data_IF_890693731718
#
_entry.id   IF_890693731718
#
_cell.length_a   1.000
_cell.length_b   1.000
_cell.length_c   1.000
_cell.angle_alpha   90.00
_cell.angle_beta   90.00
_cell.angle_gamma   90.00
#
_symmetry.space_group_name_H-M   'P 1'
#
loop_
_entity.id
_entity.type
_entity.pdbx_description
1 polymer ?
#
# COMPACT_ATOMS: atom_id res chain seq x y z
N UNK A 1 10.45 -11.19 5.47
CA UNK A 1 9.56 -10.31 4.29
C UNK A 1 8.92 -9.30 5.16
N UNK A 2 9.08 -7.91 4.91
CA UNK A 2 8.47 -6.73 5.29
C UNK A 2 7.21 -6.08 4.45
N UNK A 3 5.99 -6.50 5.38
CA UNK A 3 4.50 -6.81 4.50
C UNK A 3 3.64 -5.30 5.95
N UNK A 4 2.63 -4.91 4.46
CA UNK A 4 1.69 -3.98 5.16
C UNK A 4 0.72 -4.39 6.28
N UNK A 5 -0.11 -3.40 7.05
CA UNK A 5 -0.81 -3.61 8.15
C UNK A 5 -2.09 -4.45 7.22
N UNK A 6 -2.44 -3.86 6.05
CA UNK A 6 -3.52 -4.98 5.54
C UNK A 6 -3.33 -6.09 5.16
N UNK A 7 -1.75 -6.75 4.78
CA UNK A 7 -1.58 -8.05 4.95
C UNK A 7 -1.58 -8.81 6.08
N UNK A 8 -1.83 -7.63 7.10
CA UNK A 8 -1.09 -8.68 8.52
C UNK A 8 -2.88 -8.94 8.79
N UNK A 9 -3.67 -7.72 8.69
CA UNK A 9 -5.18 -8.16 8.77
C UNK A 9 -5.47 -9.24 8.08
N UNK A 10 -5.57 -9.41 6.86
CA UNK A 10 -5.71 -10.39 6.22
C UNK A 10 -5.16 -11.38 6.59
N UNK A 11 -3.98 -11.33 6.87
CA UNK A 11 -3.71 -12.85 7.53
C UNK A 11 -4.14 -13.17 9.53
N UNK A 12 -4.54 -12.31 9.87
CA UNK A 12 -5.76 -12.46 11.02
C UNK A 12 -6.72 -12.77 10.97
N UNK A 13 -7.23 -12.43 9.32
CA UNK A 13 -8.43 -13.07 9.15
C UNK A 13 -8.77 -14.84 8.73
N UNK A 14 -8.13 -14.94 7.60
CA UNK A 14 -7.58 -16.10 7.30
C UNK A 14 -6.88 -16.80 9.06
N UNK A 15 -6.44 -16.83 9.44
CA UNK A 15 -5.92 -17.67 10.56
C UNK A 15 -7.09 -17.58 11.74
N UNK A 16 -7.98 -16.83 11.27
CA UNK A 16 -9.53 -16.84 12.42
C UNK A 16 -10.11 -17.94 11.54
N UNK A 17 -10.00 -18.93 10.37
CA UNK A 17 -10.99 -19.78 9.57
C UNK A 17 -10.64 -21.39 10.73
N UNK A 18 -9.37 -21.00 10.95
CA UNK A 18 -9.16 -22.33 12.38
C UNK A 18 -9.65 -22.48 13.80
N UNK A 19 -9.58 -23.71 13.90
CA UNK A 19 -8.91 -23.92 15.91
C UNK A 19 -8.32 -23.16 16.42
N UNK A 20 -8.01 -22.46 17.54
CA UNK A 20 -7.47 -22.09 18.51
C UNK A 20 -5.80 -22.77 18.83
N UNK A 21 -6.05 -23.84 18.72
CA UNK A 21 -5.16 -25.01 18.89
C UNK A 21 -4.00 -25.04 17.61
N UNK A 22 -4.55 -25.23 16.66
CA UNK A 22 -4.15 -25.05 15.06
C UNK A 22 -3.08 -23.57 15.27
N UNK A 23 -3.87 -22.34 15.43
CA UNK A 23 -3.36 -21.28 15.68
C UNK A 23 -2.28 -21.16 16.45
N UNK A 24 -2.28 -21.55 17.46
CA UNK A 24 -1.22 -21.14 18.95
C UNK A 24 0.05 -22.19 18.43
N UNK A 25 -0.16 -23.40 17.89
CA UNK A 25 0.79 -24.13 17.44
C UNK A 25 1.92 -23.33 15.94
N UNK A 26 1.44 -22.40 15.04
CA UNK A 26 1.56 -22.10 14.62
C UNK A 26 2.24 -20.97 14.83
N UNK A 27 1.64 -20.13 15.40
CA UNK A 27 2.10 -19.13 16.28
C UNK A 27 3.45 -19.19 17.21
N UNK A 28 3.48 -20.29 17.78
CA UNK A 28 4.78 -20.47 18.87
C UNK A 28 5.77 -20.92 18.33
N UNK A 29 5.50 -21.90 17.13
CA UNK A 29 6.44 -22.15 15.89
C UNK A 29 7.53 -21.00 15.53
N UNK A 30 7.19 -19.72 15.67
CA UNK A 30 7.42 -18.54 15.07
C UNK A 30 7.91 -17.41 16.52
N UNK A 31 7.71 -18.37 17.50
CA UNK A 31 8.08 -17.02 18.66
C UNK A 31 6.69 -15.97 18.40
N UNK A 32 5.54 -16.12 18.20
CA UNK A 32 4.70 -15.24 18.15
C UNK A 32 3.82 -15.18 19.49
N UNK A 33 4.25 -14.44 20.44
CA UNK A 33 3.52 -14.50 21.37
C UNK A 33 2.15 -14.25 21.79
N UNK A 34 0.69 -14.71 22.13
CA UNK A 34 -0.07 -14.43 22.07
C UNK A 34 -0.99 -14.71 23.32
N UNK A 35 -1.98 -13.71 23.88
CA UNK A 35 -2.65 -14.31 25.19
C UNK A 35 -3.59 -14.47 25.18
N UNK A 36 -4.28 -14.74 23.56
CA UNK A 36 -5.61 -15.35 23.78
C UNK A 36 -5.99 -15.25 21.93
N UNK A 37 -6.87 -15.70 21.48
CA UNK A 37 -6.81 -15.66 19.59
C UNK A 37 -8.60 -15.17 19.76
N UNK A 38 -8.79 -14.45 20.72
CA UNK A 38 -9.58 -13.54 19.39
C UNK A 38 -9.23 -12.42 18.66
N UNK A 39 -10.14 -12.13 17.21
CA UNK A 39 -9.17 -11.46 16.25
C UNK A 39 -8.62 -9.92 16.46
N UNK A 40 -8.87 -9.82 18.08
CA UNK A 40 -7.83 -8.17 18.10
C UNK A 40 -6.52 -8.53 19.10
N UNK A 41 -6.56 -9.66 19.97
CA UNK A 41 -5.38 -10.33 20.40
C UNK A 41 -4.45 -10.40 19.07
N UNK A 42 -5.14 -11.76 18.51
CA UNK A 42 -4.04 -11.91 17.27
C UNK A 42 -3.58 -10.86 16.18
N UNK A 43 -4.30 -9.93 15.88
CA UNK A 43 -3.79 -8.48 15.31
C UNK A 43 -2.84 -8.23 16.32
N UNK A 44 -3.11 -7.64 17.52
CA UNK A 44 -2.19 -7.37 18.51
C UNK A 44 -0.44 -8.13 18.15
N UNK A 45 -0.44 -9.63 18.54
CA UNK A 45 0.37 -10.42 17.79
C UNK A 45 1.24 -10.23 16.81
N UNK A 46 0.54 -10.17 15.71
CA UNK A 46 1.14 -9.98 14.32
C UNK A 46 1.93 -8.63 14.23
N UNK A 47 0.77 -7.86 14.70
CA UNK A 47 1.55 -6.14 14.55
C UNK A 47 2.56 -6.18 15.65
N UNK A 48 3.18 -6.44 16.80
CA UNK A 48 4.05 -6.61 17.68
C UNK A 48 5.31 -7.52 17.20
N UNK A 49 4.92 -8.83 16.17
CA UNK A 49 5.87 -9.93 15.79
C UNK A 49 6.86 -9.32 14.97
N UNK A 50 8.00 -9.31 14.96
CA UNK A 50 9.09 -9.03 13.99
C UNK A 50 8.73 -9.35 12.52
N UNK A 51 9.72 -8.77 11.45
CA UNK A 51 9.49 -9.48 10.05
C UNK A 51 10.28 -10.78 9.59
N UNK A 52 10.68 -11.34 10.32
CA UNK A 52 11.48 -12.60 10.11
C UNK A 52 10.19 -13.91 10.94
N UNK A 53 10.01 -13.81 11.96
CA UNK A 53 9.24 -14.56 12.43
C UNK A 53 7.51 -14.45 11.86
N UNK A 54 6.95 -13.30 11.21
CA UNK A 54 5.94 -13.02 10.03
C UNK A 54 6.63 -14.00 8.90
N UNK A 55 7.64 -13.57 8.59
CA UNK A 55 8.11 -14.50 7.19
C UNK A 55 7.75 -15.99 7.11
N UNK A 56 8.28 -16.74 8.46
CA UNK A 56 8.33 -17.60 8.92
C UNK A 56 7.35 -18.54 8.62
N UNK A 57 6.26 -17.56 9.68
CA UNK A 57 4.67 -17.96 9.80
C UNK A 57 3.93 -18.10 7.85
N UNK A 58 4.33 -17.05 7.17
CA UNK A 58 3.34 -17.07 6.33
C UNK A 58 4.08 -17.89 4.96
N UNK A 59 5.45 -18.14 5.50
CA UNK A 59 6.26 -19.51 4.66
C UNK A 59 5.42 -20.65 4.44
N UNK A 60 5.39 -21.23 6.25
CA UNK A 60 4.46 -22.66 6.58
C UNK A 60 3.03 -22.16 6.35
N UNK A 61 2.26 -21.24 6.11
CA UNK A 61 1.17 -21.11 5.80
C UNK A 61 0.78 -21.43 3.96
N UNK A 62 1.69 -21.00 3.22
CA UNK A 62 1.86 -20.85 2.35
C UNK A 62 2.12 -22.80 1.44
N UNK A 63 3.26 -23.02 2.36
CA UNK A 63 4.46 -24.73 2.32
C UNK A 63 3.01 -25.58 2.95
N UNK A 64 2.06 -24.95 3.75
CA UNK A 64 1.28 -26.93 3.94
C UNK A 64 -0.56 -26.32 3.85
N UNK A 65 -0.38 -25.28 2.65
CA UNK A 65 -1.83 -24.75 2.65
C UNK A 65 -2.87 -25.89 1.69
N UNK A 66 -2.85 -26.50 1.67
CA UNK A 66 -3.16 -28.23 1.38
C UNK A 66 -3.83 -28.76 2.20
N UNK A 67 -3.45 -28.49 3.78
CA UNK A 67 -3.47 -29.25 4.81
C UNK A 67 -4.56 -28.52 5.64
N UNK A 68 -4.16 -26.80 5.38
CA UNK A 68 -5.35 -25.95 5.85
C UNK A 68 -6.30 -26.22 5.58
N UNK A 69 -6.43 -25.96 4.25
CA UNK A 69 -8.06 -25.74 3.54
C UNK A 69 -8.64 -27.07 4.08
N UNK A 70 -7.98 -28.41 3.89
CA UNK A 70 -8.75 -29.67 4.22
C UNK A 70 -9.39 -29.50 5.79
N UNK A 71 -8.36 -28.92 6.78
CA UNK A 71 -9.08 -28.03 7.89
C UNK A 71 -10.38 -27.50 7.98
N UNK A 72 -10.73 -26.42 6.80
CA UNK A 72 -12.06 -25.93 6.95
C UNK A 72 -12.93 -26.08 6.13
N UNK A 73 -13.96 -25.77 7.00
CA UNK A 73 -15.94 -26.62 5.97
C UNK A 73 -16.55 -25.76 6.22
N UNK A 74 -17.68 -24.96 5.25
CA UNK A 74 -17.16 -25.93 3.77
C UNK A 74 -16.28 -24.90 3.31
N UNK A 75 -15.37 -25.12 2.52
CA UNK A 75 -14.08 -24.97 1.66
C UNK A 75 -14.33 -23.26 0.91
N UNK A 76 -15.56 -23.10 0.35
CA UNK A 76 -15.36 -21.66 -0.06
C UNK A 76 -14.44 -20.78 1.06
N UNK A 77 -15.33 -20.72 2.27
CA UNK A 77 -14.39 -20.30 3.00
C UNK A 77 -12.90 -19.86 2.26
N UNK A 78 -12.83 -20.89 2.94
CA UNK A 78 -11.19 -21.18 2.78
C UNK A 78 -10.54 -20.31 1.64
N UNK A 79 -11.06 -21.09 0.33
CA UNK A 79 -11.08 -20.13 -0.96
C UNK A 79 -11.00 -18.88 -0.89
N UNK A 80 -11.93 -17.85 -0.39
CA UNK A 80 -11.86 -16.89 -0.10
C UNK A 80 -11.00 -15.96 0.51
N UNK A 81 -11.04 -16.21 1.35
CA UNK A 81 -9.76 -15.80 2.62
C UNK A 81 -8.73 -16.00 2.16
N UNK A 82 -8.48 -17.18 1.49
CA UNK A 82 -6.75 -17.28 0.73
C UNK A 82 -6.48 -16.80 -0.13
N UNK A 83 -7.46 -16.70 -1.06
CA UNK A 83 -7.47 -15.33 -2.48
C UNK A 83 -7.06 -14.08 -1.68
N UNK A 84 -8.05 -13.57 -0.99
CA UNK A 84 -7.99 -12.22 -0.30
C UNK A 84 -6.44 -11.91 0.19
N UNK A 85 -6.12 -12.86 1.05
CA UNK A 85 -4.81 -12.83 1.45
C UNK A 85 -3.49 -13.21 0.44
N UNK A 86 -3.96 -13.83 -0.69
CA UNK A 86 -2.83 -13.64 -1.47
C UNK A 86 -2.48 -12.64 -2.34
N UNK A 87 -3.78 -11.73 -2.90
CA UNK A 87 -3.74 -11.06 -3.05
C UNK A 87 -3.10 -9.19 -2.19
N UNK A 88 -3.29 -9.48 -1.01
CA UNK A 88 -2.50 -8.35 0.15
C UNK A 88 -1.14 -8.41 0.04
N UNK A 89 -0.76 -10.29 -0.45
CA UNK A 89 0.81 -10.24 -0.35
C UNK A 89 1.69 -9.66 -2.04
N UNK A 90 0.33 -10.02 -2.89
CA UNK A 90 0.72 -9.51 -4.44
C UNK A 90 1.04 -8.10 -4.15
N UNK A 91 0.20 -7.21 -3.70
CA UNK A 91 -0.20 -5.64 -3.34
C UNK A 91 1.63 -5.55 -2.70
N UNK A 92 1.79 -6.18 -1.57
CA UNK A 92 2.86 -6.12 -1.09
C UNK A 92 4.68 -6.57 -1.83
N UNK A 93 4.09 -6.73 -2.89
CA UNK A 93 5.68 -7.50 -3.66
C UNK A 93 6.12 -8.94 -3.81
N UNK A 94 4.54 -9.67 -3.22
CA UNK A 94 5.17 -11.33 -3.19
C UNK A 94 4.12 -12.07 -3.61
N UNK A 95 4.34 -12.89 -4.66
CA UNK A 95 3.46 -13.59 -5.47
C UNK A 95 3.68 -15.32 -4.57
N UNK A 96 2.51 -16.04 -4.52
CA UNK A 96 2.78 -17.13 -4.06
C UNK A 96 2.11 -18.08 -5.21
N UNK A 97 3.45 -19.15 -5.53
CA UNK A 97 3.28 -20.19 -6.65
C UNK A 97 4.06 -21.12 -6.37
N UNK A 98 3.11 -22.53 -6.70
CA UNK A 98 3.22 -23.88 -6.40
C UNK A 98 3.83 -24.12 -5.10
N UNK A 99 2.93 -23.46 -3.76
CA UNK A 99 2.93 -23.55 -2.29
C UNK A 99 4.42 -22.60 -2.02
N UNK A 100 4.95 -22.09 -2.63
CA UNK A 100 6.36 -21.37 -2.81
C UNK A 100 5.97 -19.44 -2.43
N UNK A 101 7.10 -18.73 -1.97
CA UNK A 101 6.31 -17.21 -2.06
C UNK A 101 7.71 -16.87 -2.56
N UNK A 102 7.35 -16.38 -4.33
CA UNK A 102 8.29 -15.73 -4.64
C UNK A 102 8.30 -13.92 -4.91
N UNK A 103 9.42 -13.04 -4.52
CA UNK A 103 9.39 -11.74 -4.50
C UNK A 103 9.48 -11.33 -5.91
N UNK A 104 8.62 -10.28 -6.27
CA UNK A 104 8.43 -10.34 -7.90
C UNK A 104 8.79 -8.60 -7.50
N UNK A 105 9.33 -8.06 -6.70
CA UNK A 105 9.51 -6.39 -6.23
C UNK A 105 11.04 -6.20 -5.91
N UNK A 106 11.78 -5.51 -6.51
CA UNK A 106 13.17 -5.20 -5.91
C UNK A 106 13.31 -4.64 -4.82
N UNK A 107 14.20 -5.46 -3.80
CA UNK A 107 14.21 -5.40 -2.78
C UNK A 107 14.68 -3.31 -2.40
N UNK A 108 14.03 -2.62 -1.51
CA UNK A 108 14.18 -1.62 -1.07
C UNK A 108 14.45 -1.87 0.56
N UNK A 109 15.89 -2.27 1.09
CA UNK A 109 16.15 -2.18 2.61
C UNK A 109 15.02 -1.13 3.38
N UNK A 110 14.35 -1.53 3.91
CA UNK A 110 13.57 -0.63 4.44
C UNK A 110 12.45 -0.94 5.65
N UNK A 111 12.44 -0.46 7.34
CA UNK A 111 12.04 -1.07 7.96
C UNK A 111 10.41 -1.20 8.07
N UNK A 112 9.60 -0.75 7.15
CA UNK A 112 8.40 -0.38 7.36
C UNK A 112 8.21 -0.50 5.45
N UNK A 113 6.64 -1.42 5.13
CA UNK A 113 6.60 -1.36 3.63
C UNK A 113 6.05 0.13 3.16
N UNK A 114 6.26 0.57 2.06
CA UNK A 114 6.29 2.31 1.43
C UNK A 114 4.83 2.62 1.71
N UNK A 115 3.91 1.85 1.67
CA UNK A 115 2.31 2.36 1.33
C UNK A 115 1.71 2.89 3.29
N UNK A 116 2.11 1.85 4.44
CA UNK A 116 2.19 1.88 5.21
C UNK A 116 2.86 3.25 6.05
N UNK A 117 3.92 3.26 5.58
CA UNK A 117 5.28 4.67 5.70
C UNK A 117 4.22 5.94 5.01
N UNK A 118 4.02 5.77 3.51
CA UNK A 118 3.56 6.93 3.03
C UNK A 118 1.89 7.33 3.91
N UNK A 119 1.37 6.78 4.36
CA UNK A 119 0.10 6.54 5.21
C UNK A 119 0.69 7.70 6.67
N UNK A 120 1.67 7.10 7.06
CA UNK A 120 1.81 7.51 8.77
C UNK A 120 2.38 9.06 7.84
N UNK A 121 3.16 9.26 7.43
CA UNK A 121 3.89 10.36 6.43
C UNK A 121 2.43 11.66 6.35
N UNK A 122 1.29 11.26 5.40
CA UNK A 122 0.36 11.54 5.00
C UNK A 122 -0.32 12.12 6.73
N UNK A 123 -0.76 11.79 7.56
CA UNK A 123 -0.77 12.13 8.95
C UNK A 123 -0.33 12.86 9.65
N UNK A 124 0.92 12.96 9.06
CA UNK A 124 1.91 14.12 9.38
C UNK A 124 2.30 15.35 9.11
N UNK A 125 1.57 15.34 7.76
CA UNK A 125 1.71 16.21 6.57
C UNK A 125 1.00 17.30 6.98
N UNK A 126 -0.04 17.56 7.92
CA UNK A 126 -1.20 18.91 8.40
C UNK A 126 -2.07 19.12 6.99
N UNK A 127 -2.04 18.61 5.88
CA UNK A 127 -2.45 19.07 4.55
C UNK A 127 -4.39 18.89 5.02
N UNK A 128 -4.89 19.75 4.70
CA UNK A 128 -6.52 19.65 4.38
C UNK A 128 -7.57 18.51 4.31
N UNK A 129 -6.92 18.11 2.98
CA UNK A 129 -7.59 16.77 2.06
C UNK A 129 -6.89 15.43 2.28
N UNK A 130 -6.00 15.32 3.29
CA UNK A 130 -4.91 14.11 3.95
C UNK A 130 -5.98 12.25 4.02
N UNK A 131 -7.46 12.97 4.51
CA UNK A 131 -8.30 11.87 4.91
C UNK A 131 -8.73 11.46 3.33
N UNK A 132 -9.17 12.47 2.54
CA UNK A 132 -9.26 11.86 1.12
C UNK A 132 -8.38 11.22 -0.19
N UNK A 133 -6.50 11.58 0.15
CA UNK A 133 -6.29 10.82 -0.36
C UNK A 133 -5.55 9.36 0.23
N UNK A 134 -5.42 9.61 1.82
CA UNK A 134 -5.29 7.58 2.07
C UNK A 134 -6.98 7.12 2.13
N UNK A 135 -7.97 7.57 2.14
CA UNK A 135 -9.24 6.94 1.30
C UNK A 135 -9.00 6.46 -0.49
N UNK A 136 -8.49 7.37 -1.25
CA UNK A 136 -7.94 6.59 -2.26
C UNK A 136 -7.33 5.57 -2.34
N UNK A 137 -6.36 5.36 -1.75
CA UNK A 137 -5.14 4.66 -1.66
C UNK A 137 -5.40 3.85 -0.86
N UNK A 138 -6.36 3.38 0.07
CA UNK A 138 -7.16 2.45 0.30
C UNK A 138 -8.28 1.69 -0.28
N UNK A 139 -8.97 2.42 -1.11
CA UNK A 139 -9.90 2.20 -2.20
C UNK A 139 -9.23 1.62 -3.53
N UNK A 140 -7.95 1.81 -3.86
CA UNK A 140 -7.01 1.70 -4.57
C UNK A 140 -6.58 0.20 -4.46
N UNK A 141 -6.52 -0.22 -3.23
CA UNK A 141 -6.57 -1.58 -2.74
C UNK A 141 -7.19 -2.55 -2.71
N UNK A 142 -8.52 -1.69 -2.29
CA UNK A 142 -10.13 -2.74 -2.24
C UNK A 142 -10.39 -3.13 -3.40
N UNK A 143 -10.41 -2.11 -4.59
CA UNK A 143 -10.52 -2.72 -5.47
C UNK A 143 -9.56 -3.38 -6.66
N UNK A 144 -8.14 -3.96 -6.71
CA UNK A 144 -7.50 -4.69 -6.94
C UNK A 144 -7.87 -6.06 -5.73
N UNK A 145 -8.44 -5.96 -4.68
CA UNK A 145 -8.56 -7.23 -3.93
C UNK A 145 -9.71 -7.94 -3.73
N UNK A 146 -10.67 -6.87 -4.54
CA UNK A 146 -12.14 -7.56 -4.90
C UNK A 146 -12.60 -9.27 -5.01
N UNK A 147 -13.17 -9.89 -4.86
CA UNK A 147 -13.40 -11.25 -5.28
C UNK A 147 -13.28 -11.01 -6.88
N UNK A 148 -14.52 -10.28 -7.85
CA UNK A 148 -13.97 -9.42 -9.06
C UNK A 148 -12.91 -8.70 -8.69
N UNK A 149 -11.84 -8.60 -9.39
CA UNK A 149 -10.89 -7.07 -9.27
C UNK A 149 -11.77 -6.48 -10.16
N UNK A 150 -11.59 -5.12 -9.83
CA UNK A 150 -11.66 -4.12 -10.54
C UNK A 150 -10.19 -3.09 -10.81
N UNK A 151 -9.58 -3.64 -12.04
CA UNK A 151 -8.25 -2.93 -11.94
C UNK A 151 -8.21 -1.40 -12.83
N UNK A 152 -9.30 -1.80 -13.35
CA UNK A 152 -9.21 0.10 -13.45
C UNK A 152 -9.67 0.76 -12.71
N UNK A 153 -10.81 0.72 -11.19
CA UNK A 153 -10.81 1.42 -10.76
C UNK A 153 -9.79 1.20 -9.44
N UNK A 154 -8.75 0.66 -9.45
CA UNK A 154 -7.63 0.56 -8.44
C UNK A 154 -6.54 1.29 -9.26
N UNK A 155 -5.99 1.64 -10.51
CA UNK A 155 -5.68 2.75 -11.03
C UNK A 155 -5.66 3.72 -10.84
N UNK A 156 -7.05 4.52 -11.43
CA UNK A 156 -8.36 5.23 -11.43
C UNK A 156 -8.09 6.06 -9.86
N UNK A 157 -8.31 5.51 -8.29
CA UNK A 157 -8.16 5.70 -7.05
C UNK A 157 -6.68 5.81 -6.79
N UNK A 158 -5.86 5.36 -7.07
CA UNK A 158 -4.26 5.28 -7.37
C UNK A 158 -4.07 7.07 -7.71
N UNK A 159 -4.66 7.30 -9.14
CA UNK A 159 -4.32 8.54 -9.94
C UNK A 159 -4.78 9.42 -9.15
N UNK A 160 -6.21 9.56 -8.43
CA UNK A 160 -6.96 10.42 -8.04
C UNK A 160 -6.12 10.97 -6.31
N UNK A 161 -5.45 9.68 -5.97
CA UNK A 161 -5.11 9.66 -4.65
C UNK A 161 -3.61 10.71 -4.79
N UNK A 162 -3.19 10.65 -5.77
CA UNK A 162 -1.78 11.43 -6.64
C UNK A 162 -1.87 13.06 -7.19
N UNK A 163 -3.05 13.03 -7.84
CA UNK A 163 -3.59 14.25 -8.13
C UNK A 163 -4.26 15.29 -6.75
N UNK A 164 -4.74 14.65 -5.85
CA UNK A 164 -5.45 15.23 -4.20
C UNK A 164 -4.12 15.73 -3.96
N UNK A 165 -2.98 14.97 -3.99
CA UNK A 165 -2.05 14.92 -2.89
C UNK A 165 -1.57 16.40 -3.67
N UNK A 166 -1.12 16.37 -5.28
CA UNK A 166 -0.42 17.69 -5.54
C UNK A 166 -0.97 19.01 -5.63
N UNK A 167 -2.37 19.06 -5.75
CA UNK A 167 -3.25 20.12 -5.75
C UNK A 167 -2.96 20.60 -4.51
N UNK A 168 -3.05 19.76 -3.43
CA UNK A 168 -3.56 19.97 -1.66
C UNK A 168 -1.82 20.99 -1.28
N UNK A 169 -0.82 20.18 -1.98
CA UNK A 169 0.44 21.10 -1.89
C UNK A 169 0.64 22.48 -2.72
N UNK A 170 0.04 22.19 -4.14
CA UNK A 170 -0.01 23.65 -4.39
C UNK A 170 -0.79 24.47 -3.94
N UNK A 171 -1.96 24.10 -3.50
CA UNK A 171 -2.89 25.40 -2.58
C UNK A 171 -1.95 25.51 -1.21
N UNK A 172 -1.64 25.00 -0.59
CA UNK A 172 -0.94 24.61 0.33
C UNK A 172 0.38 25.83 0.37
N UNK A 173 0.85 26.01 -0.83
CA UNK A 173 1.68 26.76 -1.21
C UNK A 173 1.10 28.14 -1.88
N UNK A 174 0.24 28.73 -2.04
CA UNK A 174 -0.58 29.65 -2.48
C UNK A 174 -1.37 29.88 -3.81
N UNK A 175 -1.32 28.34 -4.38
CA UNK A 175 -2.02 28.32 -5.51
C UNK A 175 -3.15 28.40 -5.67
N UNK A 176 -4.35 29.40 -6.21
CA UNK A 176 -5.34 29.48 -5.95
C UNK A 176 -6.23 28.50 -7.65
N UNK A 177 -6.45 27.47 -7.72
CA UNK A 177 -7.27 26.49 -8.38
C UNK A 177 -8.05 27.73 -9.31
N UNK A 178 -7.91 27.55 -10.33
CA UNK A 178 -8.83 28.57 -11.36
C UNK A 178 -9.89 28.32 -12.09
N UNK A 179 -9.54 26.75 -12.53
CA UNK A 179 -10.10 25.65 -13.34
C UNK A 179 -9.96 24.60 -13.15
N UNK A 180 -10.96 23.26 -12.63
CA UNK A 180 -11.09 22.37 -12.19
C UNK A 180 -10.46 21.43 -13.13
N UNK A 181 -11.31 21.70 -14.49
CA UNK A 181 -10.49 20.81 -15.61
C UNK A 181 -9.05 20.66 -16.06
N UNK A 182 -8.62 21.67 -15.36
CA UNK A 182 -6.81 21.73 -15.70
C UNK A 182 -6.25 22.15 -14.31
N UNK A 183 -6.83 21.77 -12.93
CA UNK A 183 -6.26 21.37 -11.78
C UNK A 183 -5.13 20.70 -11.51
N UNK A 184 -4.88 19.84 -12.27
CA UNK A 184 -3.79 18.93 -12.31
C UNK A 184 -2.48 19.48 -13.20
N UNK A 185 -3.04 19.98 -13.99
CA UNK A 185 -1.62 20.08 -15.10
C UNK A 185 -0.97 21.55 -14.68
N UNK A 186 -2.03 23.01 -13.85
CA UNK A 186 -1.32 24.10 -13.73
C UNK A 186 -0.60 23.93 -11.72
N UNK A 187 -1.51 23.02 -11.28
CA UNK A 187 -0.70 22.51 -9.86
C UNK A 187 0.79 21.89 -10.13
N UNK A 188 0.52 20.96 -10.72
CA UNK A 188 2.13 20.25 -10.70
C UNK A 188 3.08 21.44 -12.08
N UNK A 189 2.50 22.09 -12.86
CA UNK A 189 3.66 23.56 -13.34
C UNK A 189 3.64 24.67 -12.04
N UNK A 190 2.55 24.77 -11.22
CA UNK A 190 3.21 25.54 -10.11
C UNK A 190 3.66 25.16 -9.35
N UNK A 191 4.28 24.33 -8.37
CA UNK A 191 5.10 23.39 -7.80
C UNK A 191 6.29 23.73 -8.45
N UNK A 192 6.58 23.92 -9.81
CA UNK A 192 7.71 23.63 -10.28
C UNK A 192 8.42 25.07 -10.64
N UNK A 193 6.83 25.89 -10.44
CA UNK A 193 7.58 27.35 -10.74
C UNK A 193 7.69 28.33 -9.61
N UNK A 194 7.62 27.74 -8.55
CA UNK A 194 7.72 27.87 -6.85
C UNK A 194 9.09 27.53 -5.92
N UNK A 195 9.73 26.32 -6.93
CA UNK A 195 11.07 25.72 -7.14
C UNK A 195 10.39 24.62 -6.01
N UNK A 196 9.38 23.97 -5.97
CA UNK A 196 9.29 23.08 -4.84
C UNK A 196 9.36 21.46 -5.36
N UNK A 197 9.39 21.47 -6.71
CA UNK A 197 9.76 20.61 -8.11
C UNK A 197 10.88 21.37 -8.88
N UNK A 198 11.53 19.69 -9.06
CA UNK A 198 12.64 20.05 -10.72
C UNK A 198 12.47 19.89 -11.89
N UNK A 199 12.44 20.06 -13.00
CA UNK A 199 11.86 19.92 -13.96
C UNK A 199 11.90 18.20 -14.66
N UNK A 200 12.87 17.48 -13.80
CA UNK A 200 12.89 16.95 -13.79
C UNK A 200 12.16 15.50 -13.05
N UNK A 201 11.74 15.86 -12.03
CA UNK A 201 10.90 15.45 -11.13
C UNK A 201 9.08 15.69 -11.51
N UNK A 202 8.96 17.14 -12.32
CA UNK A 202 7.74 17.42 -12.56
C UNK A 202 7.30 16.36 -13.53
N UNK A 203 8.99 15.84 -14.95
CA UNK A 203 8.47 15.06 -16.29
C UNK A 203 8.23 13.31 -15.14
N UNK A 204 8.88 12.83 -14.31
CA UNK A 204 8.69 12.03 -13.74
C UNK A 204 7.37 12.00 -13.37
N UNK A 205 6.92 12.95 -12.32
CA UNK A 205 5.38 13.18 -12.13
C UNK A 205 4.10 13.01 -13.13
N UNK A 206 4.31 13.76 -14.17
CA UNK A 206 3.75 14.15 -14.66
C UNK A 206 3.38 12.68 -16.34
N UNK A 207 4.46 11.91 -16.15
CA UNK A 207 5.07 10.62 -16.99
C UNK A 207 4.14 9.38 -16.25
N UNK A 208 4.15 9.70 -14.61
CA UNK A 208 4.07 8.31 -13.69
C UNK A 208 2.38 8.09 -14.00
N UNK A 209 1.72 9.95 -13.98
CA UNK A 209 0.22 10.54 -13.95
C UNK A 209 -0.70 9.72 -15.29
N UNK A 210 0.00 9.86 -16.42
CA UNK A 210 0.00 9.39 -17.87
C UNK A 210 -0.13 8.18 -17.92
N UNK A 211 0.79 7.65 -17.90
CA UNK A 211 1.68 6.15 -17.32
C UNK A 211 -0.06 5.17 -17.30
N UNK A 212 -0.35 5.51 -15.97
CA UNK A 212 -1.46 4.62 -15.72
C UNK A 212 -2.63 5.32 -16.15
N UNK A 213 -3.28 6.34 -17.02
CA UNK A 213 -3.95 7.29 -16.64
C UNK A 213 -4.83 6.02 -18.29
N UNK A 214 -4.31 5.74 -18.72
CA UNK A 214 -4.63 4.99 -19.82
C UNK A 214 -5.16 3.39 -19.89
N UNK A 215 -5.17 2.87 -18.71
CA UNK A 215 -5.58 1.87 -17.99
C UNK A 215 -6.43 0.79 -18.94
N UNK A 216 -6.82 1.19 -20.40
CA UNK A 216 -7.31 0.15 -20.73
C UNK A 216 -6.24 -0.31 -22.39
N UNK A 217 -5.31 -0.16 -21.96
CA UNK A 217 -3.99 -0.33 -23.37
C UNK A 217 -3.25 -0.78 -21.51
N UNK A 218 -3.02 -2.09 -22.18
CA UNK A 218 -2.40 -2.66 -21.52
C UNK A 218 -0.98 -3.31 -22.30
N UNK A 219 0.38 -3.01 -21.45
CA UNK A 219 1.18 -3.37 -22.55
C UNK A 219 1.70 -5.25 -23.05
N UNK A 220 2.22 -5.48 -24.24
CA UNK A 220 2.12 -6.99 -24.42
C UNK A 220 3.36 -6.93 -23.66
N UNK A 221 2.81 -8.82 -23.00
CA UNK A 221 3.17 -9.33 -22.22
C UNK A 221 3.01 -9.01 -20.92
N UNK A 222 2.05 -8.54 -20.14
CA UNK A 222 1.79 -8.00 -19.13
C UNK A 222 0.06 -8.43 -18.67
N UNK A 223 0.04 -9.30 -18.22
CA UNK A 223 -1.76 -9.48 -17.42
C UNK A 223 -2.23 -7.96 -16.61
N UNK A 224 -3.54 -8.39 -17.11
CA UNK A 224 -4.17 -6.86 -16.02
C UNK A 224 -3.53 -6.50 -14.85
N UNK A 225 -3.35 -7.66 -14.02
CA UNK A 225 -3.32 -7.75 -12.86
C UNK A 225 -1.84 -7.42 -12.21
N UNK A 226 -1.25 -7.36 -13.26
CA UNK A 226 0.54 -7.60 -13.43
C UNK A 226 0.48 -5.72 -13.64
N UNK A 227 0.10 -5.57 -14.22
CA UNK A 227 0.08 -4.34 -15.67
C UNK A 227 -0.77 -3.55 -13.76
N UNK A 228 -1.60 -3.38 -13.24
CA UNK A 228 -2.42 -2.58 -12.26
C UNK A 228 -1.80 -2.83 -10.77
N UNK A 229 -0.90 -3.77 -10.14
CA UNK A 229 -0.51 -3.59 -9.11
C UNK A 229 0.74 -2.99 -9.46
N UNK A 230 1.64 -3.10 -10.63
CA UNK A 230 2.77 -2.15 -10.91
C UNK A 230 2.20 -0.58 -11.13
N UNK A 231 1.46 -0.09 -11.50
CA UNK A 231 1.09 1.08 -11.90
C UNK A 231 0.48 1.41 -10.01
N UNK A 232 -0.35 0.93 -9.55
CA UNK A 232 -0.28 1.27 -8.37
C UNK A 232 0.90 1.58 -7.15
N UNK A 233 1.54 0.34 -7.10
CA UNK A 233 3.14 0.52 -6.92
C UNK A 233 3.82 1.65 -6.82
N UNK A 234 4.14 1.97 -7.92
CA UNK A 234 4.33 3.44 -8.92
C UNK A 234 4.39 4.22 -8.26
N UNK A 235 2.42 4.67 -8.34
CA UNK A 235 1.75 5.39 -8.06
C UNK A 235 2.45 6.17 -6.14
N UNK A 236 1.86 4.70 -5.37
CA UNK A 236 2.44 4.83 -4.13
C UNK A 236 3.54 5.69 -3.84
N UNK A 237 4.73 5.03 -4.69
CA UNK A 237 5.88 5.53 -4.35
C UNK A 237 6.20 6.92 -4.90
N UNK A 238 5.84 7.10 -5.54
CA UNK A 238 5.85 8.87 -5.76
C UNK A 238 5.25 9.90 -5.25
N UNK A 239 3.68 8.91 -4.62
CA UNK A 239 2.96 10.00 -3.48
C UNK A 239 4.05 10.09 -2.68
N UNK A 240 4.53 8.71 -1.96
CA UNK A 240 5.26 9.29 -0.74
C UNK A 240 6.56 9.62 -0.90
N UNK A 241 7.54 9.67 -2.14
CA UNK A 241 8.29 11.06 -2.67
C UNK A 241 8.08 12.04 -2.38
N UNK A 242 7.00 12.82 -2.30
CA UNK A 242 6.61 14.16 -2.62
C UNK A 242 5.82 14.71 -1.25
N UNK A 243 5.43 13.88 -0.53
CA UNK A 243 4.75 13.88 1.26
C UNK A 243 6.19 14.01 1.25
N UNK A 244 7.35 13.01 1.51
CA UNK A 244 8.60 13.46 2.52
C UNK A 244 9.11 14.64 2.18
N UNK A 245 9.20 14.90 0.74
CA UNK A 245 9.99 16.55 0.69
C UNK A 245 8.87 17.36 0.68
N UNK A 246 7.59 17.46 0.63
CA UNK A 246 7.05 18.32 1.66
C UNK A 246 7.30 18.57 2.91
N UNK A 247 7.45 17.56 3.69
CA UNK A 247 7.75 17.95 4.83
C UNK A 247 9.03 18.51 5.41
N UNK A 248 9.93 17.98 4.62
CA UNK A 248 11.38 18.16 4.49
C UNK A 248 11.56 20.00 4.88
N UNK A 249 11.01 20.27 3.70
CA UNK A 249 11.00 21.60 3.49
C UNK A 249 10.14 22.36 4.40
N UNK A 250 8.46 21.52 4.94
CA UNK A 250 8.12 22.56 6.43
C UNK A 250 8.90 22.43 7.59
N UNK A 251 10.23 21.69 8.23
CA UNK A 251 10.40 21.51 9.15
C UNK A 251 11.96 22.55 8.76
N UNK A 252 12.35 22.86 7.90
CA UNK A 252 13.47 23.92 7.34
C UNK A 252 13.18 25.04 7.61
N UNK A 253 11.80 25.44 7.77
CA UNK A 253 11.01 26.97 8.21
C UNK A 253 11.55 27.19 10.06
N UNK A 254 11.26 26.38 10.36
CA UNK A 254 10.82 26.34 12.04
C UNK A 254 12.60 26.70 12.69
N UNK A 255 13.27 26.49 12.01
CA UNK A 255 14.90 26.34 12.85
C UNK A 255 15.31 27.89 12.81
N UNK A 256 14.88 28.60 11.51
CA UNK A 256 15.11 30.03 11.13
C UNK A 256 14.69 31.19 12.07
N UNK A 257 13.39 31.04 13.28
CA UNK A 257 12.71 31.81 13.95
C UNK A 257 13.52 31.76 15.37
N UNK A 258 14.33 31.03 15.57
CA UNK A 258 15.05 31.00 17.03
C UNK A 258 16.47 31.47 17.45
N UNK A 259 16.89 32.70 16.22
CA UNK A 259 17.60 33.37 16.48
C UNK A 259 17.97 34.71 15.77
N UNK A 260 17.28 35.49 15.94
CA UNK A 260 16.99 37.07 16.87
C UNK A 260 16.53 37.77 18.20
#
# INVERSE_FOLDING_TARGET
MVVTKRTKLSLCQFLDLFIQDVVQVLLDKYDISCWGLSQTELGEALFGADHSSIESLIDEIVRTNGDLRNRVSPRYRFDERWSDFKKCLLLDGYKVEENEIIRIEPFIEANEPVEDDLTKELQLARLSSIMDIIKHIRLSAESFRKSTPDYNGCLSHSRIALETLVREIAANKGYSIKNENKAWGESLAYLKKSSFISQKEENSIASTYTFISDGSHIPVGFTEEEFARFGRNLVTSVCYFIVKKFKALGTSFTFTVSQL
#
